data_IF_777127380146
#
_entry.id   IF_777127380146
#
_cell.length_a   1.000
_cell.length_b   1.000
_cell.length_c   1.000
_cell.angle_alpha   90.00
_cell.angle_beta   90.00
_cell.angle_gamma   90.00
#
_symmetry.space_group_name_H-M   'P 1'
#
loop_
_entity.id
_entity.type
_entity.pdbx_description
1 polymer ?
#
# COMPACT_ATOMS: atom_id res chain seq x y z
N UNK A 1 9.30 -12.91 3.00
CA UNK A 1 8.45 -12.51 4.22
C UNK A 1 7.30 -13.64 4.06
N UNK A 2 7.16 -14.55 5.59
CA UNK A 2 6.39 -15.51 5.79
C UNK A 2 4.78 -15.07 5.12
N UNK A 3 3.72 -15.89 4.45
CA UNK A 3 2.33 -15.38 4.21
C UNK A 3 1.91 -14.54 5.11
N UNK A 4 1.85 -15.87 6.33
CA UNK A 4 1.15 -15.06 7.79
C UNK A 4 1.58 -13.84 8.22
N UNK A 5 2.73 -13.26 8.07
CA UNK A 5 3.21 -11.54 7.72
C UNK A 5 2.66 -10.92 6.86
N UNK A 6 2.54 -11.44 5.64
CA UNK A 6 2.23 -10.58 4.81
C UNK A 6 0.39 -9.81 4.94
N UNK A 7 -0.23 -11.13 5.30
CA UNK A 7 -1.50 -11.24 5.74
C UNK A 7 -1.84 -10.26 7.11
N UNK A 8 -0.85 -10.34 8.30
CA UNK A 8 -1.08 -9.52 9.49
C UNK A 8 -0.84 -7.87 8.73
N UNK A 9 0.38 -7.63 7.97
CA UNK A 9 0.95 -6.41 7.37
C UNK A 9 -0.48 -5.60 6.76
N UNK A 10 -1.05 -6.20 5.56
CA UNK A 10 -2.33 -6.44 5.12
C UNK A 10 -3.39 -5.80 6.04
N UNK A 11 -3.92 -7.06 6.76
CA UNK A 11 -4.85 -6.35 7.87
C UNK A 11 -4.28 -4.89 9.18
N UNK A 12 -3.15 -4.72 9.11
CA UNK A 12 -3.07 -3.46 9.52
C UNK A 12 -2.61 -2.31 8.77
N UNK A 13 -3.11 -2.23 7.46
CA UNK A 13 -2.75 -1.30 6.52
C UNK A 13 -4.60 -0.78 6.41
N UNK A 14 -5.28 -2.52 5.96
CA UNK A 14 -7.11 -1.86 6.11
C UNK A 14 -7.15 -1.31 7.43
N UNK A 15 -6.98 -1.46 8.77
CA UNK A 15 -7.56 -0.78 9.85
C UNK A 15 -6.75 0.79 9.84
N UNK A 16 -5.72 0.97 9.35
CA UNK A 16 -4.90 2.02 9.50
C UNK A 16 -6.05 3.11 8.26
N UNK A 17 -6.18 2.24 7.42
CA UNK A 17 -7.08 3.18 5.92
C UNK A 17 -8.26 3.21 6.57
N UNK A 18 -8.96 2.55 7.48
CA UNK A 18 -10.09 2.74 7.54
C UNK A 18 -10.35 4.05 9.08
N UNK A 19 -9.38 3.90 9.79
CA UNK A 19 -9.40 5.17 10.71
C UNK A 19 -8.74 6.45 10.08
N UNK A 20 -7.69 6.32 8.87
CA UNK A 20 -8.08 8.27 8.09
C UNK A 20 -8.91 8.28 7.57
N UNK A 21 -9.99 7.24 6.53
CA UNK A 21 -10.99 7.76 6.05
C UNK A 21 -12.06 8.40 6.67
N UNK A 22 -11.99 7.65 8.44
CA UNK A 22 -13.34 7.65 9.27
C UNK A 22 -12.93 9.53 9.25
N UNK A 23 -11.68 9.66 10.01
CA UNK A 23 -11.12 11.39 10.53
C UNK A 23 -11.32 11.89 9.18
N UNK A 24 -10.75 11.58 8.22
CA UNK A 24 -11.05 12.71 7.02
C UNK A 24 -12.81 12.83 6.78
N UNK A 25 -13.67 11.65 6.75
CA UNK A 25 -15.08 11.96 6.89
C UNK A 25 -15.79 13.01 8.14
N UNK A 26 -15.03 12.86 9.20
CA UNK A 26 -15.77 13.51 10.31
C UNK A 26 -15.38 14.55 10.18
N UNK A 27 -14.23 15.27 9.35
CA UNK A 27 -13.67 16.36 9.23
C UNK A 27 -14.34 17.13 8.15
N UNK A 28 -14.85 16.61 7.32
CA UNK A 28 -15.83 16.99 6.10
C UNK A 28 -17.04 17.17 6.62
N UNK A 29 -17.58 15.98 7.55
CA UNK A 29 -18.97 16.63 7.50
C UNK A 29 -19.51 17.64 8.29
N UNK A 30 -18.54 18.38 8.78
CA UNK A 30 -18.52 19.86 9.79
C UNK A 30 -18.84 21.00 8.09
N UNK A 31 -18.34 20.35 7.36
CA UNK A 31 -18.20 21.60 5.99
C UNK A 31 -19.13 21.25 4.67
N UNK A 32 -20.70 20.62 5.04
CA UNK A 32 -21.74 20.32 3.78
C UNK A 32 -21.71 19.56 2.70
N UNK A 33 -20.39 19.13 2.56
CA UNK A 33 -20.24 18.09 1.17
C UNK A 33 -20.18 16.86 1.59
N UNK A 34 -21.43 15.61 1.27
CA UNK A 34 -20.97 14.42 1.31
C UNK A 34 -20.48 13.60 0.49
N UNK A 35 -20.10 14.17 -0.11
CA UNK A 35 -19.35 13.40 -1.61
C UNK A 35 -17.80 13.18 -1.10
N UNK A 36 -17.25 11.66 -1.56
CA UNK A 36 -15.81 11.43 -1.53
C UNK A 36 -15.16 12.73 -2.03
N UNK A 37 -13.94 13.49 -1.51
CA UNK A 37 -13.34 14.15 -2.34
C UNK A 37 -12.04 13.47 -2.44
N UNK A 38 -10.74 14.20 -3.50
CA UNK A 38 -10.15 13.72 -4.60
C UNK A 38 -9.25 13.53 -3.17
N UNK A 39 -8.87 13.78 -1.94
CA UNK A 39 -8.19 13.06 -0.73
C UNK A 39 -8.61 12.08 -0.60
N UNK A 40 -9.87 11.42 -0.44
CA UNK A 40 -9.96 9.94 -0.44
C UNK A 40 -9.77 9.27 -1.49
N UNK A 41 -9.51 9.93 -2.74
CA UNK A 41 -9.28 8.83 -4.18
C UNK A 41 -7.33 8.26 -4.18
N UNK A 42 -6.42 10.14 -3.17
CA UNK A 42 -5.63 9.74 -3.11
C UNK A 42 -5.16 8.81 -2.05
N UNK A 43 -5.54 8.42 -0.55
CA UNK A 43 -5.57 7.36 0.30
C UNK A 43 -6.14 6.11 -0.25
N UNK A 44 -6.87 6.19 -0.68
CA UNK A 44 -7.71 5.01 -1.54
C UNK A 44 -6.41 4.19 -2.96
N UNK A 45 -5.64 5.60 -3.68
CA UNK A 45 -4.61 5.20 -4.23
C UNK A 45 -3.09 4.71 -3.75
N UNK A 46 -2.90 5.23 -2.40
CA UNK A 46 -2.06 4.60 -1.22
C UNK A 46 -2.11 3.61 -0.72
N UNK A 47 -3.52 2.98 -0.41
CA UNK A 47 -3.62 2.04 -0.07
C UNK A 47 -3.50 0.67 -0.82
N UNK A 48 -3.84 0.76 -2.24
CA UNK A 48 -3.86 0.09 -3.19
C UNK A 48 -2.51 -0.16 -3.88
N UNK A 49 -1.79 0.74 -3.58
CA UNK A 49 0.01 0.89 -4.15
C UNK A 49 0.59 0.52 -2.90
N UNK A 50 0.73 0.06 -1.39
CA UNK A 50 0.99 -0.18 -0.38
C UNK A 50 0.76 -1.62 -0.18
N UNK A 51 -0.56 -2.12 -0.50
CA UNK A 51 -0.54 -3.41 -0.52
C UNK A 51 -0.04 -3.82 -1.45
N UNK A 52 -0.09 -3.58 -2.85
CA UNK A 52 0.61 -3.79 -3.95
C UNK A 52 2.14 -4.76 -3.93
N UNK A 53 2.84 -3.20 -3.13
CA UNK A 53 4.07 -3.50 -2.36
C UNK A 53 4.01 -4.58 -1.22
N UNK A 54 3.48 -5.01 -0.28
CA UNK A 54 3.72 -6.29 0.30
C UNK A 54 3.62 -7.04 -0.50
N UNK A 55 2.52 -7.22 -1.18
CA UNK A 55 2.49 -8.58 -1.80
C UNK A 55 3.84 -8.91 -2.98
N UNK A 56 4.21 -7.42 -3.64
CA UNK A 56 5.54 -7.81 -4.72
C UNK A 56 5.87 -9.21 -3.90
N UNK A 57 6.59 -9.93 -5.28
CA UNK A 57 7.52 -10.95 -4.81
C UNK A 57 8.95 -9.85 -5.20
N UNK A 58 9.83 -9.97 -4.42
CA UNK A 58 11.24 -9.58 -4.74
C UNK A 58 11.58 -10.57 -6.17
N UNK A 59 12.00 -9.69 -7.39
CA UNK A 59 12.59 -10.54 -8.07
C UNK A 59 14.12 -10.99 -7.90
N UNK A 60 14.15 -12.31 -7.20
CA UNK A 60 15.62 -12.80 -7.12
C UNK A 60 15.90 -12.44 -8.38
N UNK A 61 16.57 -11.31 -8.52
CA UNK A 61 17.91 -10.82 -9.70
C UNK A 61 19.08 -12.10 -9.57
N UNK A 62 18.54 -13.20 -10.13
CA UNK A 62 19.61 -13.91 -10.48
C UNK A 62 20.89 -12.79 -11.56
N UNK A 63 21.35 -12.30 -11.21
CA UNK A 63 22.48 -11.54 -11.70
C UNK A 63 23.46 -12.82 -12.35
N UNK A 64 23.33 -13.15 -13.43
CA UNK A 64 23.75 -13.82 -14.30
C UNK A 64 25.06 -13.58 -14.83
N UNK A 65 25.45 -12.10 -13.98
CA UNK A 65 26.87 -11.03 -14.66
C UNK A 65 27.82 -12.36 -14.75
N UNK A 66 28.20 -13.29 -15.89
CA UNK A 66 29.29 -13.89 -15.78
C UNK A 66 30.31 -12.76 -16.36
N UNK A 67 30.78 -12.46 -15.63
CA UNK A 67 32.47 -11.34 -16.03
C UNK A 67 33.01 -12.79 -16.56
N UNK A 68 32.91 -12.99 -18.15
CA UNK A 68 33.89 -13.63 -19.35
C UNK A 68 35.18 -12.89 -18.50
N UNK A 69 36.07 -14.06 -17.69
CA UNK A 69 37.12 -13.41 -17.54
C UNK A 69 37.92 -14.52 -18.08
N UNK A 70 38.39 -14.87 -18.77
CA UNK A 70 39.30 -15.84 -19.72
C UNK A 70 40.43 -14.74 -20.73
N UNK A 71 41.28 -14.23 -20.34
CA UNK A 71 42.71 -15.13 -20.19
C UNK A 71 43.78 -15.13 -21.92
#
# INVERSE_FOLDING_TARGET
MSTGAKVLVTIGIIIGFIFLLGVLTASRKSGGSSTPGIFDLILFGGMIAGIRAVWKKSSDNIDNHKLDKRS
#
